data_IF_256667018637
#
_entry.id   IF_256667018637
#
_cell.length_a   1.000
_cell.length_b   1.000
_cell.length_c   1.000
_cell.angle_alpha   90.00
_cell.angle_beta   90.00
_cell.angle_gamma   90.00
#
_symmetry.space_group_name_H-M   'P 1'
#
loop_
_entity.id
_entity.type
_entity.pdbx_description
1 polymer ?
#
# COMPACT_ATOMS: atom_id res chain seq x y z
N UNK A 1 16.51 -42.04 2.82
CA UNK A 1 16.40 -40.89 1.54
C UNK A 1 15.13 -40.88 0.94
N UNK A 2 15.07 -42.04 -0.31
CA UNK A 2 14.75 -41.91 -1.21
C UNK A 2 12.88 -42.33 -0.85
N UNK A 3 12.57 -42.90 0.39
CA UNK A 3 11.37 -42.47 0.64
C UNK A 3 10.80 -41.49 1.19
N UNK A 4 11.47 -40.44 2.14
CA UNK A 4 11.53 -39.47 2.42
C UNK A 4 10.96 -38.50 1.54
N UNK A 5 11.76 -38.45 0.58
CA UNK A 5 11.40 -37.94 -0.82
C UNK A 5 10.05 -38.03 -1.44
N UNK A 6 10.06 -39.15 -1.59
CA UNK A 6 8.55 -39.73 -2.33
C UNK A 6 7.33 -39.44 -1.66
N UNK A 7 7.51 -39.40 -0.28
CA UNK A 7 6.01 -38.82 0.64
C UNK A 7 6.10 -37.89 0.46
N UNK A 8 7.13 -36.90 0.30
CA UNK A 8 7.26 -35.06 0.55
C UNK A 8 6.45 -34.69 -0.95
N UNK A 9 6.89 -35.36 -1.91
CA UNK A 9 6.74 -34.45 -3.45
C UNK A 9 4.95 -35.69 -3.62
N UNK A 10 4.70 -36.76 -3.49
CA UNK A 10 3.21 -37.18 -2.98
C UNK A 10 2.46 -36.28 -1.76
N UNK A 11 2.87 -35.34 -0.93
CA UNK A 11 2.12 -34.77 -0.16
C UNK A 11 1.98 -33.54 -0.72
N UNK A 12 2.77 -33.05 -1.32
CA UNK A 12 2.79 -31.78 -2.22
C UNK A 12 1.92 -31.89 -3.53
N UNK A 13 2.13 -32.57 -3.91
CA UNK A 13 0.85 -33.24 -5.34
C UNK A 13 -0.31 -32.86 -4.09
N UNK A 14 -0.40 -33.96 -3.90
CA UNK A 14 -1.69 -34.32 -2.92
C UNK A 14 -2.40 -32.70 -2.14
N UNK A 15 -1.75 -32.22 -1.70
CA UNK A 15 -1.98 -31.01 -1.12
C UNK A 15 -2.52 -29.96 -2.10
N UNK A 16 -1.41 -29.86 -2.69
CA UNK A 16 -1.88 -28.54 -4.25
C UNK A 16 -3.04 -29.12 -5.30
N UNK A 17 -3.20 -30.42 -5.26
CA UNK A 17 -4.56 -30.51 -6.10
C UNK A 17 -5.90 -30.77 -5.03
N UNK A 18 -5.92 -30.89 -3.58
CA UNK A 18 -6.72 -30.65 -2.84
C UNK A 18 -6.61 -29.53 -2.32
N UNK A 19 -6.25 -28.49 -2.54
CA UNK A 19 -6.22 -27.31 -1.86
C UNK A 19 -6.75 -26.69 -3.19
N UNK A 20 -6.59 -26.80 -4.41
CA UNK A 20 -7.09 -26.22 -5.80
C UNK A 20 -8.53 -27.32 -5.68
N UNK A 21 -9.22 -27.89 -5.43
CA UNK A 21 -10.88 -28.86 -5.57
C UNK A 21 -10.91 -27.94 -4.42
N UNK A 22 -10.48 -27.52 -2.67
CA UNK A 22 -11.24 -27.31 -2.13
C UNK A 22 -11.54 -25.32 -2.03
N UNK A 23 -10.89 -25.11 -2.95
CA UNK A 23 -10.74 -23.58 -3.16
C UNK A 23 -12.48 -23.27 -4.34
N UNK A 24 -12.37 -24.53 -5.30
CA UNK A 24 -12.94 -24.59 -6.89
C UNK A 24 -14.30 -25.09 -5.59
N UNK A 25 -14.56 -25.88 -5.01
CA UNK A 25 -15.98 -26.11 -3.98
C UNK A 25 -16.02 -24.86 -3.50
N UNK A 26 -15.37 -23.94 -2.73
CA UNK A 26 -15.63 -23.00 -2.29
C UNK A 26 -16.01 -21.51 -3.46
N UNK A 27 -15.43 -21.55 -4.23
CA UNK A 27 -15.74 -20.68 -5.26
C UNK A 27 -17.30 -20.84 -5.46
N UNK A 28 -17.40 -22.10 -6.12
CA UNK A 28 -19.16 -22.42 -6.42
C UNK A 28 -20.16 -22.56 -5.22
N UNK A 29 -19.50 -22.70 -4.13
CA UNK A 29 -20.63 -22.12 -3.03
C UNK A 29 -20.99 -21.01 -2.79
N UNK A 30 -19.61 -19.78 -3.00
CA UNK A 30 -19.86 -18.21 -3.01
C UNK A 30 -20.65 -17.88 -4.29
N UNK A 31 -20.64 -18.65 -5.28
CA UNK A 31 -21.55 -18.21 -6.44
C UNK A 31 -22.85 -18.34 -6.55
N UNK A 32 -23.50 -19.36 -5.67
CA UNK A 32 -24.70 -19.42 -5.65
C UNK A 32 -25.43 -18.21 -4.74
N UNK A 33 -24.61 -17.34 -3.92
CA UNK A 33 -25.03 -16.39 -3.66
C UNK A 33 -25.42 -15.08 -4.35
N UNK A 34 -26.19 -14.89 -5.03
CA UNK A 34 -26.34 -13.20 -5.88
C UNK A 34 -25.77 -12.34 -5.17
N UNK A 35 -24.78 -11.38 -6.12
CA UNK A 35 -24.02 -10.42 -5.26
C UNK A 35 -23.06 -10.60 -4.45
N UNK A 36 -22.45 -11.68 -3.89
CA UNK A 36 -21.57 -11.80 -3.14
C UNK A 36 -20.09 -11.93 -4.22
N UNK A 37 -20.62 -12.64 -5.38
CA UNK A 37 -18.80 -13.16 -6.43
C UNK A 37 -18.49 -11.34 -6.43
N UNK A 38 -19.33 -10.47 -6.58
CA UNK A 38 -18.55 -9.15 -6.71
C UNK A 38 -18.11 -8.45 -5.70
N UNK A 39 -18.33 -8.42 -4.18
CA UNK A 39 -17.85 -8.47 -3.43
C UNK A 39 -16.37 -8.92 -2.74
N UNK A 40 -16.61 -10.45 -3.09
CA UNK A 40 -15.70 -11.36 -2.90
C UNK A 40 -14.80 -10.97 -3.51
N UNK A 41 -14.71 -10.68 -5.23
CA UNK A 41 -13.71 -10.53 -6.06
C UNK A 41 -13.33 -9.09 -5.65
N UNK A 42 -14.16 -8.10 -5.43
CA UNK A 42 -13.69 -6.65 -4.63
C UNK A 42 -12.28 -6.65 -3.28
N UNK A 43 -13.08 -7.39 -2.36
CA UNK A 43 -12.17 -7.89 -1.39
C UNK A 43 -10.95 -8.36 -1.72
N UNK A 44 -11.12 -9.63 -2.60
CA UNK A 44 -9.84 -10.05 -2.51
C UNK A 44 -8.64 -9.27 -3.48
N UNK A 45 -9.42 -8.74 -4.47
CA UNK A 45 -8.65 -8.20 -5.24
C UNK A 45 -7.85 -6.61 -4.71
N UNK A 46 -8.36 -5.86 -3.27
CA UNK A 46 -8.03 -5.23 -2.61
C UNK A 46 -6.88 -6.00 -1.61
N UNK A 47 -7.66 -6.83 -0.80
CA UNK A 47 -6.62 -7.45 -0.41
C UNK A 47 -5.16 -8.16 -0.70
N UNK A 48 -5.27 -8.38 -2.11
CA UNK A 48 -3.75 -8.28 -3.07
C UNK A 48 -3.26 -7.75 -3.12
N UNK A 49 -3.54 -6.10 -3.43
CA UNK A 49 -3.07 -4.88 -3.71
C UNK A 49 -2.58 -4.38 -3.00
N UNK A 50 -3.01 -4.38 -1.31
CA UNK A 50 -3.32 -3.96 -0.24
C UNK A 50 -1.65 -4.26 0.66
N UNK A 51 -2.19 -5.94 0.53
CA UNK A 51 -1.03 -7.02 1.34
C UNK A 51 -0.43 -7.01 1.09
N UNK A 52 0.45 -6.78 -0.03
CA UNK A 52 1.96 -6.33 -0.41
C UNK A 52 2.57 -5.53 -0.73
N UNK A 53 1.82 -4.29 0.33
CA UNK A 53 1.99 -3.12 0.63
C UNK A 53 3.11 -2.72 1.79
N UNK A 54 3.89 -3.47 1.91
CA UNK A 54 5.74 -3.76 2.16
C UNK A 54 6.42 -2.90 1.81
N UNK A 55 6.59 -1.30 1.70
CA UNK A 55 7.39 -0.74 1.42
C UNK A 55 7.42 -0.58 -0.33
N UNK A 56 7.07 -1.73 -0.79
CA UNK A 56 7.62 -1.40 -2.54
C UNK A 56 6.55 -1.49 -3.16
N UNK A 57 5.14 -0.61 -2.86
CA UNK A 57 3.51 0.13 -2.89
C UNK A 57 4.33 1.30 -3.62
N UNK A 58 5.01 1.90 -2.25
CA UNK A 58 4.81 2.90 -2.15
C UNK A 58 6.24 4.13 -3.16
N UNK A 59 5.89 4.56 -3.81
CA UNK A 59 6.95 5.25 -5.02
C UNK A 59 7.87 6.21 -3.95
N UNK A 60 7.43 7.10 -3.50
CA UNK A 60 8.11 8.22 -2.97
C UNK A 60 7.78 8.65 -1.61
N UNK A 61 8.52 9.72 -0.79
CA UNK A 61 7.70 10.14 0.24
C UNK A 61 7.37 11.39 -0.13
N UNK A 62 6.81 12.24 0.51
CA UNK A 62 6.47 13.84 0.35
C UNK A 62 5.99 14.33 1.37
N UNK A 63 6.96 15.82 1.70
CA UNK A 63 6.38 16.53 2.87
C UNK A 63 5.01 17.43 2.49
N UNK A 64 3.38 17.22 3.31
CA UNK A 64 2.82 18.21 2.83
C UNK A 64 2.04 18.89 4.15
N UNK A 65 1.54 20.16 3.85
CA UNK A 65 0.53 20.83 4.73
C UNK A 65 -0.62 20.09 4.69
N UNK A 66 -1.33 19.41 6.23
CA UNK A 66 -2.27 19.12 6.68
C UNK A 66 -2.22 19.07 8.00
N UNK A 67 -3.61 18.91 8.51
CA UNK A 67 -5.11 19.39 8.45
C UNK A 67 -4.70 20.73 7.79
N UNK A 68 -3.80 21.78 8.04
CA UNK A 68 -3.97 23.05 7.94
C UNK A 68 -2.48 23.96 7.56
N UNK A 69 -2.91 24.84 7.04
CA UNK A 69 -1.49 25.83 6.61
C UNK A 69 -0.53 25.76 7.93
N UNK A 70 0.54 25.57 7.95
CA UNK A 70 1.85 25.66 8.77
C UNK A 70 2.01 24.24 9.76
N UNK A 71 0.98 23.26 9.86
CA UNK A 71 1.28 21.93 10.18
C UNK A 71 1.43 21.08 9.03
N UNK A 72 2.75 20.19 9.36
CA UNK A 72 2.91 19.55 8.20
C UNK A 72 3.28 18.27 8.81
N UNK A 73 3.29 17.15 7.48
CA UNK A 73 3.06 15.67 7.73
C UNK A 73 3.72 15.03 6.55
N UNK A 74 4.52 13.44 7.11
CA UNK A 74 5.32 12.72 6.01
C UNK A 74 3.77 12.50 5.12
N UNK A 75 4.35 12.05 3.94
CA UNK A 75 3.15 11.04 3.37
C UNK A 75 3.97 10.54 2.31
N UNK A 76 3.24 9.08 1.62
CA UNK A 76 3.82 8.03 0.77
C UNK A 76 2.83 8.65 -0.61
N UNK A 77 3.34 8.60 -1.82
CA UNK A 77 2.64 8.30 -3.33
C UNK A 77 1.84 6.95 -3.26
N UNK A 78 0.89 6.97 -3.23
CA UNK A 78 0.41 5.73 -3.14
C UNK A 78 -0.05 5.57 -4.77
N UNK A 79 0.05 6.64 -5.61
CA UNK A 79 -0.63 6.13 -7.41
C UNK A 79 -0.41 7.70 -7.53
N UNK A 80 -0.91 7.82 -8.96
CA UNK A 80 -1.24 8.94 -9.87
C UNK A 80 -2.27 8.93 -10.04
N UNK A 81 -3.52 9.81 -9.79
CA UNK A 81 -4.49 10.20 -10.23
C UNK A 81 -4.88 10.77 -11.24
N UNK A 82 -6.15 10.16 -12.38
CA UNK A 82 -6.52 11.29 -13.42
C UNK A 82 -8.16 10.77 -13.41
N UNK A 83 -8.67 11.65 -13.20
CA UNK A 83 -10.48 11.29 -13.20
C UNK A 83 -11.06 12.89 -13.21
N UNK A 84 -12.69 12.62 -12.26
CA UNK A 84 -13.38 13.76 -12.30
C UNK A 84 -12.50 15.17 -11.09
N UNK A 85 -11.77 14.03 -9.64
CA UNK A 85 -10.99 15.15 -9.03
C UNK A 85 -9.71 15.99 -9.52
N UNK A 86 -9.22 15.31 -10.54
CA UNK A 86 -8.54 16.71 -11.22
C UNK A 86 -9.56 17.50 -12.20
N UNK A 87 -10.53 17.75 -12.54
CA UNK A 87 -11.40 18.48 -13.16
C UNK A 87 -11.87 19.63 -12.16
N UNK A 88 -12.63 19.01 -10.89
CA UNK A 88 -13.01 19.43 -9.52
C UNK A 88 -11.85 20.82 -9.24
N UNK A 89 -10.42 20.13 -8.93
CA UNK A 89 -9.62 21.02 -8.46
C UNK A 89 -9.19 21.71 -9.20
N UNK A 90 -8.79 21.58 -10.60
CA UNK A 90 -8.70 22.73 -11.43
C UNK A 90 -6.90 22.51 -11.89
N UNK A 91 -6.05 21.50 -11.43
CA UNK A 91 -4.66 20.91 -11.37
C UNK A 91 -4.61 19.51 -11.25
N UNK A 92 -3.16 19.03 -11.45
CA UNK A 92 -2.81 18.31 -11.58
C UNK A 92 -2.60 17.69 -10.17
N UNK A 93 -3.18 16.29 -9.98
CA UNK A 93 -3.55 15.56 -8.45
C UNK A 93 -2.09 14.67 -8.07
N UNK A 94 -1.69 14.44 -7.12
CA UNK A 94 -1.37 13.33 -6.04
C UNK A 94 -1.93 12.89 -5.45
N UNK A 95 -1.70 11.48 -5.08
CA UNK A 95 -2.77 10.06 -4.17
C UNK A 95 -1.48 9.92 -3.01
N UNK A 96 -2.09 10.77 -1.71
CA UNK A 96 -1.04 10.28 -0.55
C UNK A 96 -1.78 9.54 0.41
N UNK A 97 -0.97 8.70 1.09
CA UNK A 97 -0.97 8.13 1.99
C UNK A 97 -0.42 8.79 3.12
N UNK A 98 -1.26 9.15 4.60
CA UNK A 98 -0.43 9.68 5.61
C UNK A 98 -0.74 8.75 6.62
N UNK A 99 0.44 8.26 7.05
CA UNK A 99 0.44 6.83 8.00
C UNK A 99 0.16 7.64 10.19
N UNK A 100 -0.58 7.18 10.20
CA UNK A 100 -0.17 6.87 12.14
C UNK A 100 0.53 6.44 12.58
N UNK A 101 1.46 7.17 13.55
CA UNK A 101 2.72 7.07 14.25
C UNK A 101 1.65 6.33 15.25
N UNK A 102 2.68 5.18 16.12
CA UNK A 102 3.85 4.38 15.59
C UNK A 102 3.45 3.48 14.36
N UNK A 103 2.27 3.23 14.68
CA UNK A 103 1.89 1.46 13.72
C UNK A 103 1.33 2.34 12.21
N UNK A 104 1.97 2.06 11.39
CA UNK A 104 1.34 2.66 9.88
C UNK A 104 0.75 1.76 9.41
N UNK A 105 -0.15 0.43 9.94
CA UNK A 105 -1.29 0.03 9.42
C UNK A 105 -2.39 0.64 9.07
N UNK A 106 -2.53 1.89 9.64
CA UNK A 106 -4.06 2.69 9.38
C UNK A 106 -3.11 4.21 9.16
N UNK A 107 -4.11 5.02 8.79
CA UNK A 107 -3.41 6.46 7.66
C UNK A 107 -5.06 7.14 7.62
N UNK A 108 -4.42 7.77 6.58
CA UNK A 108 -5.71 9.09 5.57
C UNK A 108 -5.31 8.89 4.55
N UNK A 109 -6.40 8.96 3.70
CA UNK A 109 -5.97 9.22 2.14
C UNK A 109 -5.99 10.68 1.68
N UNK A 110 -4.60 11.15 1.46
CA UNK A 110 -5.41 12.84 1.18
C UNK A 110 -5.05 12.77 -0.52
N UNK A 111 -5.93 13.33 -1.07
CA UNK A 111 -5.73 13.80 -2.81
C UNK A 111 -5.78 15.56 -2.75
N UNK A 112 -4.46 15.68 -3.37
CA UNK A 112 -4.08 17.44 -3.38
C UNK A 112 -3.78 17.54 -4.89
N UNK A 113 -3.14 19.15 -4.87
CA UNK A 113 -2.58 19.70 -6.44
C UNK A 113 -0.81 19.41 -5.94
N UNK A 114 -0.49 18.38 -7.16
CA UNK A 114 0.76 18.02 -6.98
C UNK A 114 2.16 19.09 -6.10
N UNK A 115 1.76 20.10 -6.99
CA UNK A 115 2.56 21.54 -7.09
C UNK A 115 2.82 21.79 -4.84
N UNK A 116 1.55 21.20 -4.13
CA UNK A 116 1.51 21.74 -3.10
C UNK A 116 2.24 20.72 -2.50
N UNK A 117 3.02 19.16 -3.22
CA UNK A 117 3.64 18.15 -1.88
C UNK A 117 5.12 18.02 -2.79
N UNK A 118 5.87 18.71 -1.21
CA UNK A 118 6.94 18.70 -1.66
C UNK A 118 7.44 16.94 -1.59
N UNK A 119 8.54 16.51 -2.39
CA UNK A 119 9.21 15.79 -2.86
C UNK A 119 10.24 15.73 -1.96
N UNK A 120 10.31 14.57 -0.74
CA UNK A 120 11.49 14.21 -0.05
C UNK A 120 12.67 13.32 -0.40
N UNK A 121 14.22 13.69 -0.24
CA UNK A 121 15.14 13.20 -0.89
C UNK A 121 15.57 11.55 -0.15
N UNK A 122 14.55 11.40 0.86
CA UNK A 122 14.38 9.94 1.88
C UNK A 122 14.52 9.00 0.82
N UNK A 123 14.76 7.78 1.29
CA UNK A 123 13.80 6.77 0.67
C UNK A 123 12.76 6.45 1.52
N UNK A 124 11.83 5.94 0.94
CA UNK A 124 10.51 5.49 1.34
C UNK A 124 11.05 4.82 2.85
N UNK A 125 11.70 3.61 2.73
CA UNK A 125 12.33 2.95 3.84
C UNK A 125 12.41 4.16 5.47
N UNK A 126 13.26 5.08 5.33
CA UNK A 126 13.88 5.94 5.66
C UNK A 126 12.41 7.05 6.40
N UNK A 127 11.57 7.71 5.36
CA UNK A 127 10.64 8.02 5.89
C UNK A 127 9.63 7.44 6.86
N UNK A 128 9.80 5.65 6.40
CA UNK A 128 9.28 5.10 7.61
C UNK A 128 9.37 4.87 8.83
N UNK A 129 10.91 4.54 9.13
CA UNK A 129 11.96 4.75 10.10
C UNK A 129 11.27 5.96 11.12
N UNK A 130 11.69 6.88 10.58
CA UNK A 130 10.59 8.35 10.92
C UNK A 130 9.58 8.64 11.64
N UNK A 131 8.73 8.17 10.86
CA UNK A 131 7.21 8.48 11.25
C UNK A 131 7.22 6.94 12.40
N UNK A 132 7.28 5.64 11.83
CA UNK A 132 7.37 4.55 12.81
C UNK A 132 7.78 5.14 14.44
N UNK A 133 8.87 5.95 14.45
CA UNK A 133 9.80 6.02 15.50
C UNK A 133 9.25 7.66 16.44
N UNK A 134 7.93 7.89 15.45
CA UNK A 134 7.59 9.27 15.80
C UNK A 134 8.39 10.29 16.30
N UNK A 135 9.32 10.38 14.91
CA UNK A 135 10.80 11.20 15.21
C UNK A 135 12.00 11.57 15.97
N UNK A 136 11.95 10.05 16.43
CA UNK A 136 12.94 10.27 17.29
C UNK A 136 14.31 9.25 16.51
N UNK A 137 13.76 8.59 15.57
CA UNK A 137 15.36 8.26 14.84
C UNK A 137 15.08 9.28 13.10
N UNK A 138 16.19 10.27 13.33
CA UNK A 138 16.40 10.52 12.32
C UNK A 138 17.03 9.91 11.04
N UNK A 139 16.40 9.93 10.01
CA UNK A 139 17.50 9.11 8.84
C UNK A 139 19.03 10.01 8.91
N UNK A 140 19.84 9.57 8.58
CA UNK A 140 21.09 9.95 8.15
C UNK A 140 21.32 10.44 6.50
N UNK A 141 21.76 11.85 6.14
CA UNK A 141 22.33 12.27 5.26
C UNK A 141 21.84 12.80 4.12
N UNK A 142 20.40 13.37 4.36
CA UNK A 142 19.51 14.05 3.59
C UNK A 142 20.41 15.28 3.84
N UNK A 143 21.01 15.22 2.34
CA UNK A 143 21.46 17.45 2.04
C UNK A 143 20.40 18.06 1.36
N UNK A 144 19.57 18.85 1.96
CA UNK A 144 18.71 19.77 1.73
C UNK A 144 18.60 20.14 0.31
N UNK A 145 18.40 20.06 -1.24
CA UNK A 145 18.66 20.70 -2.36
C UNK A 145 18.07 22.16 -1.78
N UNK A 146 18.95 22.87 -1.82
CA UNK A 146 18.89 24.62 -1.89
C UNK A 146 17.67 24.02 -3.40
N UNK A 147 16.80 24.56 -3.29
CA UNK A 147 15.75 25.00 -4.60
C UNK A 147 16.74 26.24 -5.22
N UNK A 148 16.97 26.09 -6.21
CA UNK A 148 17.46 27.07 -7.28
C UNK A 148 16.21 27.98 -8.39
#
# INVERSE_FOLDING_TARGET
VLVILIILITGAVVSNILGRKLLDLWERALNKIPGFRNIYNALKKISSTVFNTSSDSFRKAYLIQYPSKGIWVIAFQSGDYKGEVETIIGEDVINLFVPTTPNPTSGFFVMMPKKDAFELQMTVEQAFKLVISAGVVTPENLKIKEKK
#
